data_IF_036532551985
#
_entry.id   IF_036532551985
#
_cell.length_a   1.000
_cell.length_b   1.000
_cell.length_c   1.000
_cell.angle_alpha   90.00
_cell.angle_beta   90.00
_cell.angle_gamma   90.00
#
_symmetry.space_group_name_H-M   'P 1'
#
loop_
_entity.id
_entity.type
_entity.pdbx_description
1 polymer ?
#
# COMPACT_ATOMS: atom_id res chain seq x y z
N UNK A 1 -14.41 -4.10 -6.81
CA UNK A 1 -13.07 -4.66 -6.95
C UNK A 1 -13.17 -6.19 -6.68
N UNK A 2 -12.24 -7.13 -7.18
CA UNK A 2 -12.26 -8.73 -7.40
C UNK A 2 -10.88 -8.69 -6.31
N UNK A 3 -10.89 -9.56 -6.33
CA UNK A 3 -9.58 -10.19 -5.49
C UNK A 3 -8.43 -9.93 -5.74
N UNK A 4 -8.51 -10.58 -6.81
CA UNK A 4 -7.10 -10.05 -7.88
C UNK A 4 -6.71 -8.56 -7.59
N UNK A 5 -7.77 -7.76 -7.47
CA UNK A 5 -7.63 -6.13 -7.55
C UNK A 5 -6.90 -5.79 -6.44
N UNK A 6 -7.55 -6.42 -5.42
CA UNK A 6 -7.42 -6.14 -3.62
C UNK A 6 -5.85 -6.91 -3.28
N UNK A 7 -5.82 -8.12 -4.04
CA UNK A 7 -4.17 -8.35 -4.05
C UNK A 7 -3.16 -7.80 -4.67
N UNK A 8 -3.71 -7.46 -5.48
CA UNK A 8 -2.89 -6.64 -6.08
C UNK A 8 -2.35 -5.04 -5.96
N UNK A 9 -3.52 -4.36 -5.09
CA UNK A 9 -3.01 -3.35 -4.63
C UNK A 9 -2.26 -3.59 -3.19
N UNK A 10 -2.40 -4.37 -2.77
CA UNK A 10 -2.16 -5.09 -1.41
C UNK A 10 -0.38 -4.96 -1.72
N UNK A 11 -0.11 -5.73 -2.41
CA UNK A 11 1.25 -5.84 -3.52
C UNK A 11 1.93 -4.94 -3.71
N UNK A 12 1.37 -4.36 -4.24
CA UNK A 12 1.76 -2.75 -4.73
C UNK A 12 2.36 -1.60 -3.50
N UNK A 13 1.66 -1.65 -2.50
CA UNK A 13 1.46 -1.00 -1.53
C UNK A 13 2.93 -1.51 -0.62
N UNK A 14 2.98 -2.58 -0.32
CA UNK A 14 3.60 -3.67 0.28
C UNK A 14 5.46 -3.20 -0.23
N UNK A 15 5.63 -3.80 -1.45
CA UNK A 15 6.14 -3.19 -2.47
C UNK A 15 7.26 -1.57 -2.85
N UNK A 16 7.20 -0.97 -1.69
CA UNK A 16 7.46 -0.01 -1.77
C UNK A 16 9.08 0.86 -1.83
N UNK A 17 9.90 0.97 -3.22
CA UNK A 17 10.96 1.32 -3.15
C UNK A 17 11.31 2.78 -2.47
N UNK A 18 10.39 3.61 -2.12
CA UNK A 18 10.69 4.68 -1.31
C UNK A 18 10.56 4.37 0.35
N UNK A 19 10.60 3.32 0.79
CA UNK A 19 10.76 2.79 1.65
C UNK A 19 12.09 3.11 2.42
N UNK A 20 11.83 3.98 3.69
CA UNK A 20 12.94 4.34 4.56
C UNK A 20 13.81 3.30 5.33
N UNK A 21 15.36 3.11 4.90
CA UNK A 21 15.95 2.10 5.67
C UNK A 21 16.15 0.79 4.00
N UNK A 22 15.49 1.11 2.83
CA UNK A 22 16.49 0.35 1.90
C UNK A 22 17.72 0.98 1.53
N UNK A 23 18.79 0.14 1.19
CA UNK A 23 19.67 0.05 0.26
C UNK A 23 19.17 0.33 -1.15
N UNK A 24 20.47 0.86 -1.63
CA UNK A 24 20.13 0.87 -3.63
C UNK A 24 20.32 -0.14 -4.42
N UNK A 25 20.66 -1.09 -3.87
CA UNK A 25 20.35 -2.59 -4.16
C UNK A 25 18.57 -3.13 -3.89
N UNK A 26 18.27 -3.22 -2.45
CA UNK A 26 16.94 -3.08 -1.90
C UNK A 26 15.84 -2.45 -2.66
N UNK A 27 16.23 -0.95 -3.09
CA UNK A 27 15.22 -0.81 -3.31
C UNK A 27 14.96 -0.72 -4.71
N UNK A 28 15.91 -1.47 -5.73
CA UNK A 28 16.24 -2.20 -7.26
C UNK A 28 15.18 -3.08 -6.79
N UNK A 29 15.46 -4.14 -6.05
CA UNK A 29 14.66 -5.37 -6.06
C UNK A 29 13.03 -5.02 -5.75
N UNK A 30 13.24 -4.27 -4.81
CA UNK A 30 11.38 -3.71 -4.12
C UNK A 30 10.86 -3.76 -5.56
N UNK A 31 11.83 -2.28 -6.46
CA UNK A 31 10.82 -1.84 -7.60
C UNK A 31 10.30 -2.99 -8.64
N UNK A 32 11.32 -4.05 -9.19
CA UNK A 32 11.45 -5.24 -10.04
C UNK A 32 10.26 -6.51 -8.95
N UNK A 33 10.26 -6.01 -8.10
CA UNK A 33 9.18 -6.91 -7.31
C UNK A 33 7.53 -6.64 -7.76
N UNK A 34 7.61 -5.05 -7.50
CA UNK A 34 6.34 -4.38 -7.40
C UNK A 34 5.94 -4.12 -9.09
N UNK A 35 6.89 -4.31 -10.28
CA UNK A 35 6.59 -4.30 -11.56
C UNK A 35 6.34 -5.64 -12.01
N UNK A 36 6.76 -6.74 -11.45
CA UNK A 36 6.26 -7.87 -11.73
C UNK A 36 4.58 -8.19 -11.49
N UNK A 37 4.36 -7.03 -10.18
CA UNK A 37 3.06 -7.46 -9.95
C UNK A 37 2.25 -7.09 -11.18
N UNK A 38 2.31 -5.82 -11.25
CA UNK A 38 2.05 -5.04 -12.27
C UNK A 38 1.63 -5.88 -13.87
N UNK A 39 2.78 -6.42 -14.49
CA UNK A 39 2.93 -7.08 -15.28
C UNK A 39 2.09 -8.72 -15.49
N UNK A 40 1.80 -9.35 -14.15
CA UNK A 40 1.16 -10.63 -13.84
C UNK A 40 -0.53 -10.27 -13.92
N UNK A 41 -0.74 -8.77 -13.15
CA UNK A 41 -2.14 -8.60 -13.21
C UNK A 41 -2.69 -7.97 -14.25
N UNK A 42 -1.65 -7.38 -15.68
CA UNK A 42 -2.05 -6.89 -16.70
C UNK A 42 -2.31 -8.13 -17.43
N UNK A 43 -1.12 -9.07 -17.41
CA UNK A 43 -1.73 -10.48 -17.99
C UNK A 43 -2.62 -11.39 -17.68
N UNK A 44 -3.05 -11.36 -16.69
CA UNK A 44 -4.60 -11.86 -15.94
C UNK A 44 -5.42 -11.49 -16.99
N UNK A 45 -5.58 -10.17 -16.94
CA UNK A 45 -7.17 -9.67 -17.59
C UNK A 45 -6.89 -9.50 -18.92
N UNK A 46 -5.87 -9.82 -19.81
CA UNK A 46 -5.26 -9.93 -20.63
C UNK A 46 -6.19 -11.60 -21.30
N UNK A 47 -5.60 -12.51 -20.27
CA UNK A 47 -6.23 -14.16 -20.93
C UNK A 47 -7.47 -13.81 -20.24
N UNK A 48 -8.48 -13.43 -19.52
CA UNK A 48 -9.45 -13.12 -19.35
C UNK A 48 -10.74 -12.59 -20.44
N UNK A 49 -10.15 -12.18 -21.60
CA UNK A 49 -10.39 -11.16 -22.47
C UNK A 49 -11.38 -10.05 -21.95
N UNK A 50 -10.61 -9.40 -21.19
CA UNK A 50 -11.36 -8.06 -20.63
C UNK A 50 -10.21 -6.89 -21.79
N UNK A 51 -12.06 -6.74 -22.10
CA UNK A 51 -11.62 -5.12 -22.68
C UNK A 51 -11.03 -4.25 -22.13
N UNK A 52 -10.22 -3.22 -22.55
CA UNK A 52 -9.58 -2.09 -21.78
C UNK A 52 -8.75 -2.18 -20.55
N UNK A 53 -7.73 -3.16 -20.61
CA UNK A 53 -7.12 -3.72 -19.11
C UNK A 53 -6.77 -2.54 -18.52
N UNK A 54 -6.00 -1.59 -19.23
CA UNK A 54 -5.62 -0.05 -18.89
C UNK A 54 -5.86 0.68 -18.33
N UNK A 55 -6.91 1.11 -18.55
CA UNK A 55 -8.44 1.64 -17.84
C UNK A 55 -8.96 1.00 -16.74
N UNK A 56 -9.02 -0.37 -16.75
CA UNK A 56 -9.47 -1.10 -15.36
C UNK A 56 -8.51 -1.41 -14.32
N UNK A 57 -6.94 -1.36 -14.95
CA UNK A 57 -5.83 -1.37 -13.93
C UNK A 57 -5.77 0.03 -13.17
N UNK A 58 -5.86 1.21 -14.27
CA UNK A 58 -5.98 2.45 -13.85
C UNK A 58 -6.46 3.12 -12.77
N UNK A 59 -8.04 2.59 -13.15
CA UNK A 59 -8.89 3.24 -12.23
C UNK A 59 -8.71 2.30 -10.86
N UNK A 60 -8.47 1.07 -10.68
CA UNK A 60 -8.27 0.48 -9.48
C UNK A 60 -7.21 1.09 -8.67
N UNK A 61 -6.30 1.47 -9.32
CA UNK A 61 -4.81 2.26 -8.40
C UNK A 61 -5.02 3.45 -8.39
N UNK A 62 -6.11 3.95 -8.50
CA UNK A 62 -6.91 5.38 -8.33
C UNK A 62 -7.17 5.10 -6.66
N UNK A 63 -7.44 3.83 -6.14
CA UNK A 63 -7.83 4.09 -4.56
C UNK A 63 -6.70 4.14 -3.74
N UNK A 64 -5.49 3.82 -4.44
CA UNK A 64 -4.62 3.98 -3.34
C UNK A 64 -4.25 5.37 -2.65
N UNK A 65 -3.87 6.88 -3.69
CA UNK A 65 -4.37 8.05 -3.33
C UNK A 65 -5.10 8.28 -2.19
N UNK A 66 -6.18 7.65 -2.56
CA UNK A 66 -7.14 7.83 -1.49
C UNK A 66 -7.73 7.18 0.04
N UNK A 67 -6.69 5.68 -0.05
CA UNK A 67 -6.05 5.44 1.08
C UNK A 67 -5.01 5.86 1.72
N UNK A 68 -4.23 6.36 1.10
CA UNK A 68 -3.20 7.39 1.69
C UNK A 68 -3.56 7.91 2.65
N UNK A 69 -4.20 8.98 1.69
CA UNK A 69 -5.28 9.99 2.73
C UNK A 69 -6.23 9.77 4.07
N UNK A 70 -6.70 8.24 3.88
CA UNK A 70 -7.26 8.27 5.04
C UNK A 70 -6.19 6.62 6.01
N UNK A 71 -5.15 6.56 5.51
CA UNK A 71 -3.75 6.18 6.78
C UNK A 71 -3.60 7.37 7.39
N UNK A 72 -3.07 8.56 6.32
CA UNK A 72 -2.53 9.82 7.07
C UNK A 72 -3.60 10.07 8.41
N UNK A 73 -5.04 10.44 8.24
CA UNK A 73 -5.92 10.61 9.38
C UNK A 73 -6.01 10.17 10.18
N UNK A 74 -5.81 8.58 10.05
CA UNK A 74 -6.21 7.87 11.28
C UNK A 74 -4.53 8.04 12.15
N UNK A 75 -3.64 8.59 11.01
CA UNK A 75 -2.23 8.83 12.30
C UNK A 75 -2.48 9.86 13.07
N UNK A 76 -3.03 10.94 12.58
CA UNK A 76 -3.31 11.89 12.92
C UNK A 76 -4.11 11.92 14.57
N UNK A 77 -4.99 10.87 14.20
CA UNK A 77 -5.77 10.44 15.63
C UNK A 77 -5.68 9.89 16.40
N UNK A 78 -4.55 8.63 16.15
CA UNK A 78 -3.89 7.99 17.00
C UNK A 78 -3.07 9.01 17.49
N UNK A 79 -2.44 9.86 17.45
CA UNK A 79 -1.64 11.17 17.99
C UNK A 79 -2.24 11.79 18.63
N UNK A 80 -3.76 12.50 18.19
CA UNK A 80 -4.59 12.67 19.33
C UNK A 80 -5.04 12.09 20.89
N UNK A 81 -5.30 10.71 20.72
CA UNK A 81 -5.92 9.85 21.33
C UNK A 81 -4.47 10.02 22.53
N UNK A 82 -3.45 9.81 21.95
CA UNK A 82 -1.66 9.48 22.81
C UNK A 82 -2.03 11.17 23.83
N UNK A 83 -1.81 12.07 23.19
CA UNK A 83 -2.26 13.31 23.28
C UNK A 83 -2.64 13.57 24.78
N UNK A 84 -3.93 13.30 24.16
CA UNK A 84 -4.97 13.61 25.29
C UNK A 84 -5.24 12.40 26.43
N UNK A 85 -4.53 11.41 26.54
CA UNK A 85 -4.76 9.92 27.21
C UNK A 85 -6.23 9.59 27.11
N UNK A 86 -6.69 9.30 25.85
CA UNK A 86 -8.14 9.23 26.05
C UNK A 86 -8.52 8.00 26.08
N UNK A 87 -7.46 7.23 25.67
CA UNK A 87 -7.28 5.45 25.80
C UNK A 87 -6.00 5.01 25.64
N UNK A 88 -6.01 3.78 26.41
CA UNK A 88 -4.92 2.99 26.66
C UNK A 88 -4.58 1.84 25.49
N UNK A 89 -3.61 2.09 24.59
CA UNK A 89 -3.35 0.91 23.47
C UNK A 89 -2.58 -0.25 24.18
N UNK A 90 -2.27 -0.94 23.25
CA UNK A 90 -1.62 -1.91 23.79
C UNK A 90 -0.13 -1.89 23.16
N UNK A 91 0.92 -2.24 23.90
CA UNK A 91 2.06 -2.40 23.44
C UNK A 91 2.77 -2.32 21.88
N UNK A 92 2.27 -3.08 20.95
CA UNK A 92 2.24 -3.21 19.52
C UNK A 92 1.65 -2.11 19.05
N UNK A 93 1.33 -1.32 19.41
CA UNK A 93 0.68 -0.02 18.35
C UNK A 93 1.31 0.89 19.16
N UNK A 94 1.44 0.78 20.24
CA UNK A 94 2.76 1.79 20.82
C UNK A 94 4.19 1.78 19.92
N UNK A 95 4.69 0.92 19.64
CA UNK A 95 5.93 0.55 19.24
C UNK A 95 5.82 0.52 17.72
N UNK A 96 4.23 0.33 17.01
CA UNK A 96 4.20 0.52 15.14
C UNK A 96 3.91 2.72 15.34
N UNK A 97 3.44 2.71 16.19
CA UNK A 97 3.47 4.35 16.05
C UNK A 97 4.98 5.24 16.09
N UNK A 98 5.88 4.47 16.92
CA UNK A 98 6.97 4.94 17.29
C UNK A 98 8.44 4.38 15.95
N UNK A 99 7.82 3.85 15.24
CA UNK A 99 8.84 2.79 14.06
C UNK A 99 8.96 4.13 12.80
N UNK A 100 8.31 5.08 12.94
CA UNK A 100 8.57 6.29 12.12
C UNK A 100 9.04 7.62 12.21
N UNK A 101 9.43 7.23 13.51
CA UNK A 101 10.41 8.62 14.36
C UNK A 101 11.65 8.44 14.37
#
# INVERSE_FOLDING_TARGET
>A
MSDVEFVALTAILLFDPAAIGLSERGSRTVREARDRVYNDWFSFYDKMGVLDVGQRVGNTMLLLPALMTTVKRTEENFRLIQVFDLFHYDKIIDELMHLGS
#
